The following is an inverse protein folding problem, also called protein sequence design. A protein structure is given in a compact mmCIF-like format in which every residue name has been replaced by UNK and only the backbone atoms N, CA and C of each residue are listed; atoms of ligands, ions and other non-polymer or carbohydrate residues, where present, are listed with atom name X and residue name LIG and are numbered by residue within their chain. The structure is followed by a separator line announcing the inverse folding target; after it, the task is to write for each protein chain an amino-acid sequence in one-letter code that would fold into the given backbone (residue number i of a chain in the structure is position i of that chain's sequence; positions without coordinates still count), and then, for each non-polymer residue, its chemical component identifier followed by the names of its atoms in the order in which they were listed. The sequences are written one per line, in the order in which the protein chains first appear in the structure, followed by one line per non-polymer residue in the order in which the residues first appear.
data_IF_823808646974
#
_entry.id   IF_823808646974
#
_cell.length_a   1.000
_cell.length_b   1.000
_cell.length_c   1.000
_cell.angle_alpha   90.00
_cell.angle_beta   90.00
_cell.angle_gamma   90.00
#
_symmetry.space_group_name_H-M   'P 1'
#
loop_
_entity.id
_entity.type
_entity.pdbx_description
1 polymer ?
#
# COMPACT_ATOMS: atom_id res chain seq x y z
N UNK A 1 -8.49 2.28 -8.40
CA UNK A 1 -8.25 3.03 -7.03
C UNK A 1 -7.03 3.26 -6.98
N UNK A 2 -6.15 3.56 -7.16
CA UNK A 2 -4.67 4.12 -6.18
C UNK A 2 -4.65 3.93 -4.93
N UNK A 3 -3.65 3.61 -3.98
CA UNK A 3 -3.13 3.21 -2.50
C UNK A 3 -1.90 4.14 -1.96
N UNK A 4 -1.59 4.50 -0.95
CA UNK A 4 -0.12 5.05 -0.55
C UNK A 4 0.13 3.49 0.12
N UNK A 5 1.88 3.18 -0.18
CA UNK A 5 1.82 2.11 0.42
C UNK A 5 3.77 2.38 0.71
N UNK A 6 4.12 2.09 2.01
CA UNK A 6 5.61 2.31 1.77
C UNK A 6 6.47 1.21 1.76
N UNK A 7 7.30 1.39 0.38
CA UNK A 7 8.33 0.08 0.16
C UNK A 7 9.45 0.12 0.85
N UNK A 8 9.94 -0.98 0.46
CA UNK A 8 10.81 -1.71 1.73
C UNK A 8 12.12 -1.01 0.85
N UNK A 9 13.08 -0.32 1.36
CA UNK A 9 14.39 0.00 0.77
C UNK A 9 15.51 -0.68 0.47
N UNK A 10 15.28 -2.14 0.75
CA UNK A 10 16.03 -2.89 0.66
C UNK A 10 15.77 -3.57 -0.73
N UNK A 11 13.98 -4.20 -0.86
CA UNK A 11 13.97 -4.89 -2.25
C UNK A 11 12.76 -4.42 -3.37
N UNK A 12 12.40 -2.90 -2.70
CA UNK A 12 11.57 -2.20 -3.61
C UNK A 12 9.91 -2.50 -3.31
N UNK A 13 9.42 -3.84 -2.78
CA UNK A 13 8.53 -4.12 -2.20
C UNK A 13 7.53 -3.90 -1.37
N UNK A 14 6.48 -3.96 -0.98
CA UNK A 14 5.40 -3.30 -0.23
C UNK A 14 6.03 -3.65 1.25
N UNK A 15 6.52 -2.45 1.99
CA UNK A 15 6.50 -3.18 3.44
C UNK A 15 5.67 -4.47 4.28
N UNK A 16 4.35 -4.04 4.07
CA UNK A 16 3.72 -5.17 4.69
C UNK A 16 3.77 -6.44 4.15
N UNK A 17 4.33 -6.82 2.81
CA UNK A 17 4.58 -8.28 2.57
C UNK A 17 5.68 -8.64 3.70
N UNK A 18 6.38 -8.13 4.48
CA UNK A 18 7.07 -8.56 5.58
C UNK A 18 6.67 -9.10 6.57
N UNK A 19 4.85 -8.94 6.90
CA UNK A 19 3.91 -9.55 7.86
C UNK A 19 3.79 -10.87 7.52
N UNK A 20 3.96 -11.29 8.60
CA UNK A 20 3.06 -13.05 8.61
C UNK A 20 1.94 -13.57 7.81
N UNK A 21 1.30 -12.20 7.74
CA UNK A 21 0.03 -12.93 6.92
C UNK A 21 0.26 -12.61 5.21
N UNK A 22 1.05 -11.89 4.99
CA UNK A 22 1.68 -11.66 3.41
C UNK A 22 2.54 -11.92 3.12
N UNK A 23 3.60 -13.12 3.85
CA UNK A 23 4.51 -14.05 3.70
C UNK A 23 4.29 -15.33 2.78
N UNK A 24 4.36 -15.11 1.63
CA UNK A 24 3.66 -16.10 0.63
C UNK A 24 4.19 -15.91 -0.29
N UNK A 25 3.16 -14.79 -0.57
CA UNK A 25 3.39 -13.59 -1.90
C UNK A 25 4.20 -13.50 -2.69
N UNK A 26 5.28 -13.79 -2.40
CA UNK A 26 6.88 -13.48 -3.13
C UNK A 26 7.92 -14.72 -2.62
N UNK A 27 8.79 -14.69 -3.59
CA UNK A 27 9.81 -15.47 -3.56
C UNK A 27 11.04 -14.88 -2.89
N UNK A 28 11.00 -13.90 -2.83
CA UNK A 28 11.82 -12.41 -2.38
C UNK A 28 12.50 -12.80 -0.88
N UNK A 29 13.60 -13.28 -0.56
CA UNK A 29 14.27 -13.47 0.89
C UNK A 29 13.98 -12.72 1.91
N UNK A 30 13.98 -11.26 1.37
CA UNK A 30 13.79 -10.43 2.98
C UNK A 30 12.61 -10.27 3.23
N UNK A 31 11.52 -10.60 2.43
CA UNK A 31 10.17 -10.25 2.12
C UNK A 31 9.86 -11.92 3.31
N UNK A 32 10.49 -12.77 3.36
CA UNK A 32 10.16 -13.95 3.56
C UNK A 32 10.72 -14.17 5.30
N UNK A 33 12.11 -13.64 5.13
CA UNK A 33 12.55 -13.34 6.66
C UNK A 33 11.54 -12.33 7.14
N UNK A 34 11.02 -11.43 7.11
CA UNK A 34 9.71 -10.08 7.71
C UNK A 34 10.93 -9.62 8.19
N UNK A 35 12.24 -8.73 7.39
CA UNK A 35 12.74 -7.87 8.02
C UNK A 35 12.09 -6.64 7.34
N UNK A 36 11.51 -6.01 7.75
CA UNK A 36 11.11 -4.88 6.20
C UNK A 36 12.14 -3.69 7.01
N UNK A 37 12.86 -2.85 6.02
CA UNK A 37 12.83 -1.58 5.84
C UNK A 37 12.12 -0.80 5.17
N UNK A 38 10.94 0.15 5.76
CA UNK A 38 10.26 0.54 4.97
C UNK A 38 10.81 1.92 4.92
N UNK A 39 10.60 2.20 3.98
CA UNK A 39 11.05 4.19 3.04
C UNK A 39 9.32 5.20 3.87
N UNK A 40 10.29 5.69 4.71
CA UNK A 40 9.29 6.72 5.42
C UNK A 40 8.75 7.54 4.49
N UNK A 41 8.62 7.98 3.35
CA UNK A 41 8.70 8.39 2.00
C UNK A 41 7.23 7.63 1.27
N UNK A 42 5.92 7.61 1.90
CA UNK A 42 4.84 7.31 0.60
C UNK A 42 5.07 7.10 -0.76
N UNK A 43 4.72 6.25 -0.89
CA UNK A 43 4.77 5.94 -2.92
C UNK A 43 3.11 5.50 -3.17
N UNK A 44 2.79 6.32 -4.30
CA UNK A 44 1.71 6.52 -4.54
C UNK A 44 1.44 5.04 -6.21
N UNK A 45 0.22 3.86 -5.38
CA UNK A 45 0.68 2.67 -5.78
C UNK A 45 -0.36 2.72 -6.99
N UNK A 46 -0.84 2.37 -8.02
CA UNK A 46 -1.94 2.33 -8.65
C UNK A 46 -2.23 0.55 -8.30
N UNK A 47 -3.84 0.47 -7.93
CA UNK A 47 -4.30 -0.61 -7.40
C UNK A 47 -5.48 -0.74 -8.92
N UNK A 48 -4.84 -1.06 -10.28
CA UNK A 48 -5.43 -1.59 -11.39
C UNK A 48 -7.01 -2.33 -11.15
N UNK A 49 -8.08 -1.63 -11.63
CA UNK A 49 -9.14 -2.42 -11.71
C UNK A 49 -9.12 -2.49 -13.26
N UNK A 50 -9.96 -3.46 -13.85
CA UNK A 50 -9.50 -3.81 -14.81
C UNK A 50 -9.80 -2.85 -16.68
N UNK A 51 -9.03 -2.97 -17.74
CA UNK A 51 -8.99 -2.34 -18.29
C UNK A 51 -10.15 -1.60 -18.98
N UNK A 52 -10.32 0.01 -18.66
CA UNK A 52 -11.93 0.47 -19.39
C UNK A 52 -12.59 0.82 -17.85
N UNK A 53 -12.36 0.15 -16.64
CA UNK A 53 -12.89 0.74 -15.37
C UNK A 53 -12.28 2.27 -14.96
N UNK A 54 -13.98 3.12 -14.15
CA UNK A 54 -13.43 4.31 -13.52
C UNK A 54 -12.63 4.31 -12.46
N UNK A 55 -11.52 5.46 -12.29
CA UNK A 55 -10.66 5.29 -12.10
C UNK A 55 -11.05 6.27 -10.81
N UNK A 56 -11.40 4.75 -9.86
CA UNK A 56 -11.49 5.06 -8.46
C UNK A 56 -10.39 5.76 -7.54
N UNK A 57 -11.14 6.85 -6.37
CA UNK A 57 -10.38 7.74 -5.59
C UNK A 57 -9.51 7.04 -5.00
N UNK A 58 -8.13 7.60 -4.28
CA UNK A 58 -7.16 7.33 -3.46
C UNK A 58 -7.91 6.56 -2.46
N UNK A 59 -7.30 5.87 -2.27
CA UNK A 59 -8.12 5.13 -1.08
C UNK A 59 -7.55 6.09 0.57
N UNK A 60 -8.15 6.53 1.55
CA UNK A 60 -7.49 7.28 2.11
C UNK A 60 -6.81 6.65 3.76
N UNK A 61 -6.25 7.18 4.31
CA UNK A 61 -4.84 6.17 5.42
C UNK A 61 -6.07 5.97 6.29
N UNK A 62 -5.86 4.35 6.90
CA UNK A 62 -6.24 3.65 7.59
C UNK A 62 -7.74 3.00 7.10
N UNK A 63 -7.82 3.47 5.82
CA UNK A 63 -8.89 2.59 5.51
C UNK A 63 -9.08 0.78 5.24
N UNK A 64 -9.45 0.06 5.43
CA UNK A 64 -9.39 -1.07 5.47
C UNK A 64 -9.62 -1.32 4.11
N UNK A 65 -9.39 -1.88 3.06
CA UNK A 65 -9.64 -2.99 1.61
C UNK A 65 -9.48 -4.25 2.32
N UNK A 66 -10.68 -4.71 1.24
CA UNK A 66 -11.07 -5.99 0.66
C UNK A 66 -11.78 -6.51 2.04
N UNK A 67 -12.83 -5.77 2.40
CA UNK A 67 -13.46 -6.24 3.70
C UNK A 67 -13.46 -7.46 3.48
N UNK A 68 -13.78 -8.42 4.53
CA UNK A 68 -14.73 -9.59 4.79
C UNK A 68 -13.88 -10.73 3.98
N UNK A 69 -12.78 -10.69 3.09
CA UNK A 69 -12.05 -11.54 2.36
C UNK A 69 -11.18 -12.15 2.98
N UNK A 70 -10.05 -13.28 2.14
CA UNK A 70 -8.89 -13.22 2.96
C UNK A 70 -7.48 -12.36 2.32
N UNK A 71 -7.78 -11.39 1.78
CA UNK A 71 -6.77 -10.72 1.24
C UNK A 71 -7.46 -9.22 2.00
N UNK A 72 -8.20 -9.33 3.52
CA UNK A 72 -8.58 -8.38 3.60
C UNK A 72 -7.28 -7.19 4.58
N UNK A 73 -6.80 -6.19 3.77
CA UNK A 73 -5.73 -5.52 4.43
C UNK A 73 -6.36 -3.97 4.94
N UNK A 74 -5.46 -3.67 5.62
CA UNK A 74 -5.34 -1.96 6.32
C UNK A 74 -4.58 -1.18 5.76
N UNK A 75 -4.88 0.61 4.62
CA UNK A 75 -3.70 1.23 4.20
C UNK A 75 -3.12 1.98 5.32
N UNK A 76 -1.74 2.09 5.47
CA UNK A 76 -1.07 2.48 6.59
C UNK A 76 -2.01 4.04 6.90
N UNK A 77 -1.68 4.16 8.51
CA UNK A 77 -2.42 5.26 8.73
C UNK A 77 -1.03 6.56 9.54
N UNK A 78 -0.07 6.51 9.24
CA UNK A 78 1.17 7.07 9.85
C UNK A 78 0.94 8.72 9.27
N UNK A 79 1.29 9.67 10.00
CA UNK A 79 1.43 11.35 9.66
C UNK A 79 1.95 11.16 7.60
N UNK A 80 3.32 10.87 7.90
CA UNK A 80 3.19 10.61 5.95
C UNK A 80 2.09 10.15 5.16
N UNK A 81 1.39 9.36 5.61
CA UNK A 81 0.82 8.78 4.52
C UNK A 81 -0.57 9.70 5.03
N UNK A 82 -1.38 10.41 5.73
CA UNK A 82 -2.06 11.40 5.92
C UNK A 82 -1.49 12.94 4.95
N UNK A 83 -0.41 13.45 5.24
CA UNK A 83 0.13 14.44 4.30
C UNK A 83 0.25 14.29 2.78
N UNK A 84 0.83 13.30 2.37
CA UNK A 84 0.45 12.82 0.68
C UNK A 84 -0.98 12.26 0.50
N UNK A 85 -1.62 12.12 1.19
CA UNK A 85 -3.29 11.85 0.85
C UNK A 85 -3.72 13.54 0.78
N UNK A 86 -3.71 14.42 1.64
CA UNK A 86 -4.00 15.40 1.70
C UNK A 86 -3.47 16.70 0.19
N UNK A 87 -1.98 16.37 0.17
CA UNK A 87 -1.46 16.61 -1.14
C UNK A 87 -2.37 16.37 -2.69
N UNK A 88 -3.04 14.91 -2.38
CA UNK A 88 -3.21 14.38 -3.63
C UNK A 88 -4.79 14.88 -3.78
N UNK A 89 -5.71 14.95 -2.80
CA UNK A 89 -6.54 15.00 -2.77
C UNK A 89 -7.18 16.31 -3.15
N UNK A 90 -6.03 17.41 -2.64
CA UNK A 90 -6.55 18.65 -2.95
C UNK A 90 -6.10 18.97 -4.70
N UNK A 91 -5.20 18.17 -5.56
CA UNK A 91 -4.84 18.26 -6.68
C UNK A 91 -5.85 17.36 -7.66
N UNK A 92 -6.98 16.90 -7.13
CA UNK A 92 -8.00 16.12 -8.36
C UNK A 92 -8.52 16.82 -8.53
N UNK A 93 -9.03 17.48 -10.05
CA UNK A 93 -9.68 18.11 -10.95
C UNK A 93 -11.35 18.31 -10.31
#
# INVERSE_FOLDING_TARGET
MSVLVHECRTCGHNATWHESRERAYTACRCCIAGTADPDPEPTLRPTWTSPGGRLEPLAPPGTVRNERTMHQTVTCDCEACRAAYDHHSTRSP
#
